data_IF_375442187374
#
_entry.id   IF_375442187374
#
_cell.length_a   1.000
_cell.length_b   1.000
_cell.length_c   1.000
_cell.angle_alpha   90.00
_cell.angle_beta   90.00
_cell.angle_gamma   90.00
#
_symmetry.space_group_name_H-M   'P 1'
#
loop_
_entity.id
_entity.type
_entity.pdbx_description
1 polymer ?
#
# COMPACT_ATOMS: atom_id res chain seq x y z
N UNK A 1 17.42 -7.55 6.74
CA UNK A 1 17.00 -7.53 5.46
C UNK A 1 15.60 -6.62 5.77
N UNK A 2 15.04 -5.63 5.20
CA UNK A 2 13.84 -5.05 5.28
C UNK A 2 13.21 -5.36 3.82
N UNK A 3 11.80 -5.80 4.41
CA UNK A 3 11.08 -6.17 3.11
C UNK A 3 10.01 -4.99 3.14
N UNK A 4 9.75 -4.43 1.88
CA UNK A 4 9.02 -3.64 1.40
C UNK A 4 8.10 -4.30 0.06
N UNK A 5 6.64 -4.03 0.78
CA UNK A 5 5.29 -4.89 0.05
C UNK A 5 4.89 -3.77 -0.83
N UNK A 6 5.20 -3.60 -2.30
CA UNK A 6 4.42 -2.79 -3.29
C UNK A 6 2.93 -2.81 -3.73
N UNK A 7 2.37 -2.73 -2.95
CA UNK A 7 0.91 -3.51 -3.88
C UNK A 7 0.30 -1.90 -4.89
N UNK A 8 0.31 -2.59 -6.13
CA UNK A 8 0.06 -2.24 -7.37
C UNK A 8 -1.70 -2.31 -7.86
N UNK A 9 -2.64 -1.04 -7.37
CA UNK A 9 -3.98 -1.34 -7.77
C UNK A 9 -4.04 -0.25 -9.44
N UNK A 10 -2.79 -0.47 -10.17
CA UNK A 10 -3.55 0.74 -11.35
C UNK A 10 -3.41 -0.81 -12.31
N UNK A 11 -4.50 -0.65 -13.23
CA UNK A 11 -5.01 -1.45 -13.82
C UNK A 11 -4.67 -1.01 -15.74
N UNK A 12 -3.98 -0.25 -15.89
CA UNK A 12 -3.78 0.55 -16.94
C UNK A 12 -2.14 0.29 -17.57
N UNK A 13 -1.98 -0.72 -18.49
CA UNK A 13 -0.71 -0.90 -18.99
C UNK A 13 0.33 0.50 -18.41
N UNK A 14 0.26 1.55 -19.18
CA UNK A 14 0.88 2.81 -19.17
C UNK A 14 0.42 3.57 -18.13
N UNK A 15 0.30 3.06 -16.73
CA UNK A 15 0.02 3.62 -15.94
C UNK A 15 0.74 4.73 -15.34
N UNK A 16 0.20 5.99 -15.46
CA UNK A 16 0.90 7.29 -14.64
C UNK A 16 0.81 7.47 -12.95
N UNK A 17 0.25 6.52 -12.50
CA UNK A 17 0.64 6.63 -11.17
C UNK A 17 1.34 5.42 -10.68
N UNK A 18 1.80 4.14 -11.30
CA UNK A 18 2.67 3.21 -12.07
C UNK A 18 4.08 3.96 -11.55
N UNK A 19 3.99 4.52 -12.38
CA UNK A 19 5.43 5.22 -13.30
C UNK A 19 5.89 5.92 -11.75
N UNK A 20 5.15 7.25 -11.15
CA UNK A 20 4.85 7.80 -10.13
C UNK A 20 5.81 7.03 -9.00
N UNK A 21 4.62 5.66 -8.65
CA UNK A 21 5.04 4.89 -7.39
C UNK A 21 6.58 4.32 -7.54
N UNK A 22 6.88 3.81 -8.86
CA UNK A 22 8.04 3.11 -9.26
C UNK A 22 9.15 4.01 -9.09
N UNK A 23 9.15 5.49 -8.95
CA UNK A 23 9.92 6.76 -8.76
C UNK A 23 10.17 6.94 -7.50
N UNK A 24 9.06 6.47 -6.58
CA UNK A 24 9.05 6.65 -5.00
C UNK A 24 9.63 5.78 -4.12
N UNK A 25 9.35 4.17 -5.23
CA UNK A 25 10.06 3.02 -4.69
C UNK A 25 11.65 3.31 -4.71
N UNK A 26 12.06 3.58 -5.40
CA UNK A 26 13.43 3.78 -5.99
C UNK A 26 13.87 4.97 -4.98
N UNK A 27 13.13 6.20 -4.66
CA UNK A 27 13.82 7.50 -4.03
C UNK A 27 13.92 6.34 -2.51
N UNK A 28 12.89 5.83 -1.83
CA UNK A 28 12.99 5.20 -0.76
C UNK A 28 14.17 3.61 -0.40
N UNK A 29 14.43 3.35 -1.61
CA UNK A 29 15.52 2.47 -1.45
C UNK A 29 16.41 3.21 -1.08
N UNK A 30 16.81 4.60 -2.10
CA UNK A 30 17.95 5.24 -2.54
C UNK A 30 18.16 5.67 -0.90
N UNK A 31 17.43 6.46 -0.26
CA UNK A 31 17.47 7.40 1.15
C UNK A 31 17.86 6.07 2.44
N UNK A 32 16.94 4.93 2.07
CA UNK A 32 17.30 3.72 3.39
C UNK A 32 18.59 3.25 2.84
N UNK A 33 19.33 3.40 2.01
CA UNK A 33 20.39 2.39 1.84
C UNK A 33 21.37 3.98 1.95
N UNK A 34 21.41 5.15 1.47
CA UNK A 34 22.51 5.88 1.95
C UNK A 34 23.21 6.02 3.27
N UNK A 35 24.52 6.36 3.28
CA UNK A 35 24.94 6.26 5.12
C UNK A 35 24.76 4.67 5.48
N UNK A 36 24.60 3.84 5.08
CA UNK A 36 24.60 2.41 6.27
C UNK A 36 25.90 1.56 5.42
N UNK A 37 26.39 2.11 4.83
CA UNK A 37 27.76 1.10 4.27
C UNK A 37 28.72 0.96 4.60
N UNK A 38 28.79 1.79 6.14
CA UNK A 38 29.86 2.28 7.14
C UNK A 38 29.71 0.96 8.31
N UNK A 39 29.24 -0.04 7.96
CA UNK A 39 28.85 -1.10 9.31
C UNK A 39 29.62 -2.66 8.81
N UNK A 40 29.79 -3.01 7.36
CA UNK A 40 30.50 -4.06 7.45
C UNK A 40 29.30 -4.86 6.63
N UNK A 41 28.17 -5.00 7.29
CA UNK A 41 26.94 -5.53 6.19
C UNK A 41 25.95 -4.93 5.37
N UNK A 42 26.09 -5.54 4.21
CA UNK A 42 25.28 -4.80 3.23
C UNK A 42 24.28 -4.23 3.41
N UNK A 43 23.46 -3.47 3.62
CA UNK A 43 21.72 -3.66 3.94
C UNK A 43 21.16 -4.11 2.75
N UNK A 44 20.53 -5.02 2.91
CA UNK A 44 19.71 -5.86 1.89
C UNK A 44 18.02 -5.26 2.06
N UNK A 45 17.68 -4.78 1.12
CA UNK A 45 16.38 -4.48 0.69
C UNK A 45 15.42 -5.83 -0.50
N UNK A 46 14.33 -6.69 0.26
CA UNK A 46 13.63 -7.14 -0.96
C UNK A 46 12.50 -6.87 -0.90
N UNK A 47 12.29 -6.29 -2.16
CA UNK A 47 10.74 -6.00 -2.92
C UNK A 47 9.95 -7.10 -3.18
N UNK A 48 8.54 -6.98 -2.66
CA UNK A 48 8.00 -8.26 -3.49
C UNK A 48 6.70 -6.96 -3.91
N UNK A 49 6.29 -7.42 -5.41
CA UNK A 49 5.53 -6.69 -5.82
C UNK A 49 3.93 -7.52 -5.50
N UNK A 50 2.57 -6.72 -5.34
CA UNK A 50 1.63 -7.48 -5.50
C UNK A 50 0.78 -6.60 -6.41
N UNK A 51 1.42 -6.97 -8.20
CA UNK A 51 0.04 -6.74 -8.95
C UNK A 51 -1.44 -7.04 -8.58
N UNK A 52 -2.07 -6.46 -8.76
CA UNK A 52 -3.74 -6.13 -8.68
C UNK A 52 -4.22 -6.62 -9.99
N UNK A 53 -3.12 -6.11 -11.02
CA UNK A 53 -4.02 -5.71 -12.38
C UNK A 53 -3.65 -7.25 -12.56
N UNK A 54 -2.57 -8.23 -12.56
CA UNK A 54 -2.13 -9.51 -12.95
C UNK A 54 -3.32 -10.61 -12.06
N UNK A 55 -3.01 -10.56 -10.71
CA UNK A 55 -3.53 -11.57 -10.06
C UNK A 55 -4.66 -10.40 -8.72
N UNK A 56 -5.82 -10.58 -9.85
CA UNK A 56 -7.03 -9.53 -9.04
C UNK A 56 -7.90 -10.54 -7.66
N UNK A 57 -7.75 -9.58 -6.65
CA UNK A 57 -8.36 -10.72 -5.32
C UNK A 57 -9.73 -10.04 -5.67
N UNK A 58 -10.89 -11.30 -5.52
CA UNK A 58 -12.02 -11.23 -5.44
C UNK A 58 -12.72 -10.86 -4.14
N UNK A 59 -13.87 -10.00 -4.01
CA UNK A 59 -14.45 -10.10 -3.29
C UNK A 59 -14.51 -11.31 -2.24
N UNK A 60 -14.83 -10.90 -0.72
CA UNK A 60 -15.60 -11.48 0.00
C UNK A 60 -17.13 -12.32 -0.06
N UNK A 61 -16.92 -13.46 -0.61
CA UNK A 61 -18.40 -14.06 -0.69
C UNK A 61 -18.40 -14.83 0.79
N UNK A 62 -20.03 -15.45 0.92
CA UNK A 62 -19.97 -15.81 2.32
C UNK A 62 -19.14 -17.40 2.57
N UNK A 63 -18.40 -18.18 1.70
CA UNK A 63 -17.45 -19.09 1.57
C UNK A 63 -16.14 -18.29 2.00
N UNK A 64 -15.53 -17.38 1.78
CA UNK A 64 -14.49 -16.44 1.62
C UNK A 64 -14.65 -15.84 3.45
N UNK A 65 -15.98 -15.79 4.06
CA UNK A 65 -16.06 -14.79 5.11
C UNK A 65 -15.95 -16.36 6.11
N UNK A 66 -16.68 -17.38 5.94
CA UNK A 66 -16.42 -18.41 6.69
C UNK A 66 -15.16 -18.71 7.04
N UNK A 67 -14.24 -18.95 5.87
CA UNK A 67 -12.78 -19.31 5.66
C UNK A 67 -11.64 -18.31 6.43
N UNK A 68 -12.14 -17.06 6.42
CA UNK A 68 -11.74 -16.13 7.06
C UNK A 68 -11.97 -16.08 8.81
N UNK A 69 -13.24 -16.11 8.81
CA UNK A 69 -13.33 -16.24 10.78
C UNK A 69 -13.00 -17.80 11.12
N UNK A 70 -12.92 -18.78 10.37
CA UNK A 70 -12.44 -19.83 11.07
C UNK A 70 -11.15 -20.10 10.79
N UNK A 71 -10.54 -19.25 10.40
CA UNK A 71 -8.55 -19.44 10.30
C UNK A 71 -7.49 -19.79 11.31
N UNK A 72 -8.13 -19.39 12.28
CA UNK A 72 -7.54 -19.82 13.22
C UNK A 72 -7.48 -20.94 14.05
N UNK A 73 -8.71 -22.00 13.62
CA UNK A 73 -8.86 -23.39 14.03
C UNK A 73 -7.78 -24.24 13.26
N UNK A 74 -7.27 -23.71 12.28
CA UNK A 74 -6.61 -24.10 11.12
C UNK A 74 -4.93 -23.57 11.10
N UNK A 75 -4.84 -22.55 11.97
CA UNK A 75 -3.35 -21.88 12.14
C UNK A 75 -3.18 -21.32 11.16
N UNK A 76 -4.33 -20.64 10.57
CA UNK A 76 -4.52 -19.84 8.99
C UNK A 76 -3.67 -20.37 7.83
N UNK A 77 -3.27 -21.98 7.49
CA UNK A 77 -3.01 -22.55 6.50
C UNK A 77 -4.28 -22.62 5.24
N UNK A 78 -3.19 -22.39 4.02
CA UNK A 78 -4.01 -22.61 2.98
C UNK A 78 -3.23 -21.46 2.39
N UNK A 79 -3.70 -21.09 0.84
CA UNK A 79 -3.24 -20.06 -0.18
C UNK A 79 -4.44 -19.03 0.11
N UNK A 80 -5.54 -19.26 0.52
CA UNK A 80 -6.67 -17.86 1.30
C UNK A 80 -5.35 -17.24 2.33
N UNK A 81 -5.04 -17.08 2.91
CA UNK A 81 -4.04 -16.60 3.78
C UNK A 81 -3.00 -16.01 3.42
N UNK A 82 -2.12 -16.15 2.33
CA UNK A 82 -0.86 -15.80 1.49
C UNK A 82 -0.80 -14.56 1.73
N UNK A 83 -1.89 -13.89 1.07
CA UNK A 83 -1.93 -12.43 1.13
C UNK A 83 -1.40 -11.55 2.59
N UNK A 84 -2.22 -11.97 3.52
CA UNK A 84 -2.31 -11.41 5.21
C UNK A 84 -1.21 -11.40 5.40
N UNK A 85 -0.62 -13.09 5.20
CA UNK A 85 0.83 -13.59 5.66
C UNK A 85 1.83 -12.19 5.17
N UNK A 86 2.02 -12.19 3.71
CA UNK A 86 3.08 -11.11 3.04
C UNK A 86 2.67 -9.91 3.58
N UNK A 87 1.96 -9.51 3.94
CA UNK A 87 1.25 -7.90 4.68
C UNK A 87 1.63 -7.87 6.05
N UNK A 88 1.52 -8.94 6.88
CA UNK A 88 1.94 -8.93 7.95
C UNK A 88 3.70 -9.36 8.60
N UNK A 89 4.17 -9.63 7.18
CA UNK A 89 5.64 -9.75 7.31
C UNK A 89 6.60 -8.51 6.49
N UNK A 90 5.95 -7.65 5.98
CA UNK A 90 6.65 -6.35 5.45
C UNK A 90 7.18 -5.36 6.57
N UNK A 91 7.80 -5.02 6.05
CA UNK A 91 8.16 -3.99 7.39
C UNK A 91 7.90 -2.32 6.90
N UNK A 92 7.73 -2.30 5.25
CA UNK A 92 6.90 -1.05 4.89
C UNK A 92 6.10 -2.04 3.44
N UNK A 93 4.80 -0.50 3.64
CA UNK A 93 3.71 -0.83 2.75
C UNK A 93 3.68 0.72 1.44
N UNK A 94 4.08 -0.01 0.59
CA UNK A 94 3.69 0.99 -0.67
C UNK A 94 2.43 0.75 -1.75
N UNK A 95 1.09 2.01 -1.71
CA UNK A 95 0.33 1.43 -2.24
C UNK A 95 0.09 2.57 -3.59
N UNK A 96 0.21 1.53 -4.20
CA UNK A 96 0.35 2.39 -5.92
C UNK A 96 -1.52 2.47 -6.47
N UNK A 97 -1.94 3.32 -5.94
CA UNK A 97 -3.29 3.48 -6.67
C UNK A 97 -3.94 5.12 -7.22
N UNK A 98 -3.99 4.71 -8.77
CA UNK A 98 -5.07 5.90 -9.24
C UNK A 98 -6.24 6.19 -8.54
N UNK A 99 -6.38 7.66 -8.07
CA UNK A 99 -7.43 8.46 -7.82
C UNK A 99 -8.74 8.08 -8.96
N UNK A 100 -9.75 6.79 -8.54
CA UNK A 100 -11.55 6.92 -9.17
C UNK A 100 -12.08 7.10 -7.86
N UNK A 101 -13.07 7.80 -8.81
CA UNK A 101 -14.45 8.03 -8.14
C UNK A 101 -14.32 8.61 -6.49
N UNK A 102 -13.61 9.55 -6.38
CA UNK A 102 -12.92 10.17 -5.38
C UNK A 102 -12.18 9.11 -4.33
N UNK A 103 -12.04 7.82 -4.88
CA UNK A 103 -11.12 6.85 -3.93
C UNK A 103 -10.40 6.22 -4.72
N UNK A 104 -10.11 4.99 -4.98
CA UNK A 104 -9.09 4.01 -5.44
C UNK A 104 -10.11 2.86 -6.36
N UNK A 105 -9.57 2.59 -7.16
CA UNK A 105 -10.11 0.71 -7.64
C UNK A 105 -10.45 -0.31 -6.66
N UNK A 106 -11.45 -0.64 -6.96
CA UNK A 106 -12.39 -1.70 -5.93
C UNK A 106 -11.48 -2.96 -5.85
N UNK A 107 -10.93 -3.37 -6.87
CA UNK A 107 -9.74 -4.33 -6.42
C UNK A 107 -8.46 -4.22 -5.51
N UNK A 108 -8.75 -2.52 -4.75
CA UNK A 108 -7.27 -2.42 -3.79
C UNK A 108 -8.28 -2.64 -2.38
N UNK A 109 -9.76 -2.08 -2.75
CA UNK A 109 -10.76 -3.13 -1.52
C UNK A 109 -10.92 -4.51 -1.11
N UNK A 110 -10.89 -4.97 -2.37
CA UNK A 110 -11.06 -6.59 -2.00
C UNK A 110 -9.63 -7.12 -1.44
N UNK A 111 -8.87 -6.29 -2.08
CA UNK A 111 -7.49 -6.52 -1.24
C UNK A 111 -7.42 -6.53 0.30
N UNK A 112 -7.72 -5.32 0.41
CA UNK A 112 -7.28 -4.98 2.18
C UNK A 112 -8.43 -5.66 3.03
N UNK A 113 -9.68 -6.23 2.08
CA UNK A 113 -10.58 -7.44 2.61
C UNK A 113 -9.66 -8.81 2.72
N UNK A 114 -9.27 -8.86 1.96
CA UNK A 114 -8.29 -10.38 1.84
C UNK A 114 -7.20 -10.22 3.68
N UNK A 115 -6.76 -9.10 3.37
CA UNK A 115 -5.61 -9.02 5.03
C UNK A 115 -6.29 -8.38 5.77
N UNK A 116 -6.84 -8.22 6.17
CA UNK A 116 -7.81 -7.83 7.40
C UNK A 116 -8.20 -8.91 7.89
N UNK A 117 -7.78 -9.80 8.72
CA UNK A 117 -7.63 -11.14 8.95
C UNK A 117 -6.86 -11.03 10.72
N UNK A 118 -8.67 -11.30 11.60
CA UNK A 118 -8.05 -11.34 13.12
C UNK A 118 -7.72 -12.41 13.51
N UNK A 119 -6.35 -12.49 14.42
CA UNK A 119 -5.66 -13.11 14.56
C UNK A 119 -4.28 -13.89 13.65
N UNK A 120 -4.33 -13.01 12.40
CA UNK A 120 -3.59 -13.13 12.01
C UNK A 120 -2.30 -11.91 11.57
N UNK A 121 -3.11 -10.62 11.49
CA UNK A 121 -2.98 -8.81 10.97
C UNK A 121 -3.04 -8.03 12.17
N UNK A 122 -4.04 -8.65 12.71
CA UNK A 122 -4.35 -7.95 14.11
C UNK A 122 -5.33 -8.97 14.94
N UNK A 123 -5.48 -8.20 15.97
CA UNK A 123 -6.08 -8.91 17.10
C UNK A 123 -7.33 -7.84 17.99
N UNK A 124 -8.27 -8.12 18.71
CA UNK A 124 -8.91 -7.75 19.50
C UNK A 124 -8.15 -7.80 21.09
N UNK A 125 -7.96 -6.54 21.97
CA UNK A 125 -8.09 -6.69 23.15
C UNK A 125 -8.63 -6.09 24.01
N UNK A 126 -8.42 -6.39 25.42
CA UNK A 126 -9.67 -6.58 26.45
C UNK A 126 -10.09 -5.19 27.02
N UNK A 127 -9.15 -4.51 26.53
CA UNK A 127 -9.81 -3.01 25.81
C UNK A 127 -10.83 -2.79 24.82
N UNK A 128 -10.48 -3.60 24.18
CA UNK A 128 -12.16 -3.36 22.91
C UNK A 128 -11.42 -2.35 22.08
N UNK A 129 -9.77 -2.73 21.82
CA UNK A 129 -9.48 -2.00 20.75
C UNK A 129 -8.97 -3.05 19.74
N UNK A 130 -8.21 -2.68 18.33
CA UNK A 130 -7.71 -3.35 17.48
C UNK A 130 -6.40 -3.39 17.86
N UNK A 131 -5.15 -4.25 17.88
CA UNK A 131 -3.52 -4.26 18.42
C UNK A 131 -3.14 -5.06 16.65
N UNK A 132 -2.16 -4.38 16.75
CA UNK A 132 -1.74 -4.55 15.80
C UNK A 132 -0.48 -6.19 15.62
N UNK A 133 -1.03 -7.37 14.81
CA UNK A 133 0.49 -8.12 14.51
C UNK A 133 1.64 -8.27 13.35
N UNK A 134 1.02 -6.79 12.79
CA UNK A 134 2.03 -6.82 11.55
C UNK A 134 3.46 -5.98 11.91
N UNK A 135 4.12 -6.00 11.20
CA UNK A 135 5.87 -5.80 10.86
C UNK A 135 5.94 -3.92 10.84
N UNK A 136 5.10 -3.56 9.79
CA UNK A 136 5.05 -2.52 9.22
C UNK A 136 4.83 -1.21 10.11
N UNK A 137 5.33 -0.16 9.71
CA UNK A 137 5.48 1.14 10.57
C UNK A 137 5.29 2.39 9.73
N UNK A 138 5.16 1.94 8.60
CA UNK A 138 5.31 3.08 7.57
C UNK A 138 4.20 2.40 5.94
N UNK A 139 3.56 3.72 5.90
CA UNK A 139 2.78 3.47 4.55
C UNK A 139 2.98 4.88 3.93
N UNK A 140 3.40 4.41 2.47
CA UNK A 140 3.32 5.54 1.36
C UNK A 140 2.50 5.25 0.32
N UNK A 141 1.51 6.47 0.43
CA UNK A 141 0.50 6.36 -0.55
C UNK A 141 0.65 6.66 -1.82
N UNK A 142 0.77 6.72 -3.31
CA UNK A 142 1.32 6.85 -4.54
C UNK A 142 -0.30 7.17 -5.01
N UNK A 143 -0.62 7.94 -5.73
CA UNK A 143 -1.67 8.43 -6.68
C UNK A 143 -1.25 9.02 -7.34
N UNK A 144 -2.13 9.21 -8.68
CA UNK A 144 -2.37 10.21 -9.64
C UNK A 144 -3.95 10.42 -9.77
N UNK A 145 -4.43 11.87 -10.43
CA UNK A 145 -5.29 12.33 -10.74
C UNK A 145 -5.51 13.19 -11.56
N UNK A 146 -6.66 12.74 -12.66
CA UNK A 146 -6.80 13.93 -13.56
C UNK A 146 -7.56 15.33 -13.22
N UNK A 147 -8.40 15.22 -12.08
CA UNK A 147 -8.57 16.61 -11.35
C UNK A 147 -7.46 17.03 -10.17
N UNK A 148 -7.81 18.13 -9.53
CA UNK A 148 -7.89 18.17 -8.22
C UNK A 148 -8.11 17.18 -7.20
N UNK A 149 -7.93 16.81 -6.31
CA UNK A 149 -8.23 16.21 -5.23
C UNK A 149 -8.73 16.89 -4.64
N UNK A 150 -8.40 18.05 -3.57
CA UNK A 150 -8.89 18.87 -3.03
C UNK A 150 -9.37 18.07 -1.59
N UNK A 151 -10.04 18.25 -0.99
CA UNK A 151 -10.56 17.65 0.61
C UNK A 151 -11.50 16.43 0.10
N UNK A 152 -11.44 16.10 -0.78
CA UNK A 152 -12.14 14.80 -1.06
C UNK A 152 -10.87 13.65 -1.62
N UNK A 153 -10.13 13.31 -0.34
CA UNK A 153 -9.20 12.36 -0.49
C UNK A 153 -9.73 11.12 -0.01
N UNK A 154 -10.62 10.68 -0.41
CA UNK A 154 -11.34 9.39 0.37
C UNK A 154 -10.45 8.15 0.61
N UNK A 155 -9.92 7.99 -0.61
CA UNK A 155 -8.74 7.05 -0.95
C UNK A 155 -7.60 6.89 -0.39
N UNK A 156 -6.72 7.62 -0.11
CA UNK A 156 -5.59 8.06 1.03
C UNK A 156 -6.23 8.10 2.72
N UNK A 157 -6.94 8.25 2.65
CA UNK A 157 -8.13 8.81 4.14
C UNK A 157 -8.23 7.71 4.59
N UNK A 158 -9.05 6.71 3.83
CA UNK A 158 -9.75 5.41 3.86
C UNK A 158 -8.41 4.14 4.32
N UNK A 159 -7.36 3.96 3.82
CA UNK A 159 -5.99 3.42 3.62
C UNK A 159 -5.10 4.03 5.22
N UNK A 160 -4.98 4.87 5.17
CA UNK A 160 -4.60 5.39 6.21
C UNK A 160 -5.55 5.50 7.73
N UNK A 161 -6.48 5.85 7.65
CA UNK A 161 -7.65 5.09 9.37
C UNK A 161 -7.24 3.69 9.01
N UNK A 162 -7.47 2.95 8.02
CA UNK A 162 -7.59 1.46 8.24
C UNK A 162 -5.87 1.03 8.74
N UNK A 163 -4.63 1.56 8.19
CA UNK A 163 -3.77 1.33 8.57
C UNK A 163 -3.69 1.66 9.86
N UNK A 164 -3.92 2.70 10.32
CA UNK A 164 -3.52 3.15 11.64
C UNK A 164 -4.61 2.54 12.87
N UNK A 165 -5.83 2.13 12.13
CA UNK A 165 -6.61 1.25 13.46
C UNK A 165 -6.69 0.09 13.51
N UNK A 166 -6.07 -0.91 11.94
CA UNK A 166 -5.66 -2.27 12.40
C UNK A 166 -4.67 -2.70 12.65
N UNK A 167 -3.52 -1.85 11.99
CA UNK A 167 -2.05 -2.51 12.16
C UNK A 167 -1.07 -1.64 12.73
N UNK A 168 -1.26 -0.54 13.79
CA UNK A 168 -0.81 0.72 14.23
C UNK A 168 0.32 1.39 13.10
N UNK A 169 -0.19 1.59 11.92
CA UNK A 169 0.92 1.96 11.02
C UNK A 169 0.44 3.97 11.28
N UNK A 170 1.05 4.56 12.03
CA UNK A 170 0.95 6.10 12.07
C UNK A 170 1.57 7.07 11.00
N UNK A 171 3.26 6.08 10.86
CA UNK A 171 3.72 6.94 9.54
C UNK A 171 3.29 7.02 8.47
N UNK A 172 2.63 7.51 7.73
CA UNK A 172 1.44 7.52 6.43
C UNK A 172 2.18 8.76 5.84
N UNK A 173 2.90 8.39 4.39
CA UNK A 173 3.38 9.84 3.55
C UNK A 173 2.33 9.35 2.33
N UNK A 174 1.33 10.83 1.71
CA UNK A 174 0.80 10.59 0.92
C UNK A 174 1.80 11.83 -0.27
N UNK A 175 1.73 10.71 -1.74
CA UNK A 175 2.40 11.18 -2.80
C UNK A 175 1.29 11.36 -3.80
N UNK A 176 1.68 12.83 -4.77
CA UNK A 176 0.57 12.88 -5.39
C UNK A 176 1.29 13.33 -7.24
N UNK A 177 0.74 13.43 -7.93
CA UNK A 177 0.45 14.15 -9.23
C UNK A 177 -0.81 14.44 -9.77
N UNK A 178 -1.63 15.73 -9.59
CA UNK A 178 -2.78 16.35 -10.09
C UNK A 178 -3.18 17.19 -11.34
N UNK A 179 -4.19 17.35 -11.36
CA UNK A 179 -4.69 18.01 -12.69
C UNK A 179 -4.17 17.35 -13.78
N UNK A 180 -4.05 16.08 -14.17
CA UNK A 180 -2.90 15.34 -15.33
C UNK A 180 -4.26 15.29 -16.42
N UNK A 181 -5.37 15.83 -16.82
CA UNK A 181 -6.39 15.71 -17.25
C UNK A 181 -7.10 17.02 -17.18
N UNK A 182 -6.78 18.17 -16.91
CA UNK A 182 -6.98 19.38 -17.09
C UNK A 182 -6.49 20.16 -18.52
N UNK A 183 -7.70 20.81 -19.40
CA UNK A 183 -7.37 21.23 -20.52
C UNK A 183 -5.98 22.01 -20.06
N UNK A 184 -5.23 22.20 -21.74
CA UNK A 184 -3.82 23.11 -21.03
C UNK A 184 -2.82 22.75 -20.14
N UNK A 185 -2.81 21.51 -19.39
CA UNK A 185 -1.88 21.04 -18.57
C UNK A 185 -0.93 20.19 -19.67
N UNK A 186 0.11 19.85 -19.21
CA UNK A 186 1.35 19.81 -19.47
C UNK A 186 1.24 17.80 -18.79
N UNK A 187 0.86 17.68 -19.23
CA UNK A 187 0.72 15.81 -17.95
C UNK A 187 2.31 15.14 -17.88
N UNK A 188 3.05 15.38 -18.69
CA UNK A 188 4.43 14.57 -18.70
C UNK A 188 5.42 16.04 -17.71
N UNK A 189 4.88 17.21 -17.93
CA UNK A 189 5.87 18.23 -17.23
C UNK A 189 5.31 18.16 -15.76
N UNK A 190 4.18 17.78 -15.56
CA UNK A 190 3.58 17.44 -14.11
C UNK A 190 4.10 16.56 -13.22
N UNK A 191 4.41 15.30 -13.86
CA UNK A 191 4.13 14.08 -13.75
C UNK A 191 5.68 13.91 -13.23
N UNK A 192 7.13 14.63 -14.62
CA UNK A 192 8.46 14.61 -13.82
C UNK A 192 8.25 15.73 -12.81
N UNK A 193 7.95 16.83 -12.81
CA UNK A 193 8.23 17.55 -11.59
C UNK A 193 7.64 16.97 -10.35
N UNK A 194 6.66 16.07 -10.32
CA UNK A 194 6.25 14.93 -9.30
C UNK A 194 7.53 14.31 -8.80
N UNK A 195 8.12 13.41 -9.39
CA UNK A 195 8.74 12.94 -9.37
C UNK A 195 10.20 13.40 -9.02
N UNK A 196 10.51 14.39 -9.57
CA UNK A 196 11.73 15.50 -9.24
C UNK A 196 11.85 15.99 -7.77
N UNK A 197 10.52 16.08 -6.93
CA UNK A 197 10.40 16.55 -5.92
C UNK A 197 10.21 15.39 -5.05
N UNK A 198 10.37 14.29 -5.10
CA UNK A 198 10.30 13.29 -4.20
C UNK A 198 11.32 13.62 -3.17
N UNK A 199 10.59 13.51 -1.95
CA UNK A 199 11.71 13.60 -0.83
C UNK A 199 10.98 13.08 0.47
N UNK A 200 11.26 11.45 0.81
CA UNK A 200 10.69 10.51 1.45
C UNK A 200 11.28 10.82 3.04
N UNK A 201 11.28 12.06 3.57
CA UNK A 201 12.13 12.08 4.99
C UNK A 201 11.48 10.89 6.33
N UNK A 202 12.83 10.66 6.10
CA UNK A 202 12.41 9.39 7.64
C UNK A 202 13.18 10.30 9.05
#
# INVERSE_FOLDING_TARGET
METILLINACLRENSRTKRLADAALKQYIFERTVGKETAGEAFKINVVERDLSRFPVAPLDKSGLETRETGSDTGFDGSFFELAKEFSSADTIIVAAPYWDLSFPAVLKAYFEAVCVCGLTFHYGEDGLSHSLCKAKRLIYVTTSGGYIGEMNFGFDYVKGLCKAFFEIDDACFISAQGLDIDGNDTEKILCGAIDRLTLNF
#
